data_IF_404511558660
#
_entry.id   IF_404511558660
#
_cell.length_a   1.000
_cell.length_b   1.000
_cell.length_c   1.000
_cell.angle_alpha   90.00
_cell.angle_beta   90.00
_cell.angle_gamma   90.00
#
_symmetry.space_group_name_H-M   'P 1'
#
loop_
_entity.id
_entity.type
_entity.pdbx_description
1 polymer ?
#
# COMPACT_ATOMS: atom_id res chain seq x y z
N UNK A 1 -18.00 13.24 -12.38
CA UNK A 1 -16.97 12.46 -12.11
C UNK A 1 -17.35 11.11 -12.77
N UNK A 2 -16.13 9.99 -13.11
CA UNK A 2 -15.84 9.09 -13.71
C UNK A 2 -15.82 8.03 -12.17
N UNK A 3 -15.84 7.05 -11.78
CA UNK A 3 -15.86 6.12 -10.62
C UNK A 3 -15.86 4.65 -11.15
N UNK A 4 -14.87 3.95 -10.74
CA UNK A 4 -14.70 2.23 -10.50
C UNK A 4 -15.95 1.78 -9.83
N UNK A 5 -16.74 1.18 -10.03
CA UNK A 5 -18.13 0.93 -8.89
C UNK A 5 -17.85 -0.69 -9.21
N UNK A 6 -18.12 -1.19 -8.19
CA UNK A 6 -18.04 -2.58 -8.02
C UNK A 6 -19.74 -3.40 -7.87
N UNK A 7 -19.85 -4.06 -8.77
CA UNK A 7 -21.61 -4.97 -9.34
C UNK A 7 -21.33 -6.21 -8.35
N UNK A 8 -20.11 -6.97 -7.63
CA UNK A 8 -20.23 -7.67 -7.27
C UNK A 8 -19.34 -9.02 -7.95
N UNK A 9 -19.01 -10.27 -7.93
CA UNK A 9 -18.02 -10.93 -8.41
C UNK A 9 -17.89 -10.91 -10.00
N UNK A 10 -16.37 -10.52 -10.34
CA UNK A 10 -16.03 -10.58 -11.63
C UNK A 10 -16.79 -9.48 -12.33
N UNK A 11 -17.25 -8.20 -11.77
CA UNK A 11 -18.37 -7.19 -11.99
C UNK A 11 -17.49 -5.95 -11.58
N UNK A 12 -17.02 -5.34 -12.53
CA UNK A 12 -17.09 -3.43 -12.29
C UNK A 12 -17.30 -3.45 -13.64
N UNK A 13 -17.59 -1.51 -13.26
CA UNK A 13 -18.35 -0.87 -14.64
C UNK A 13 -17.80 0.38 -13.89
N UNK A 14 -17.32 1.31 -15.16
CA UNK A 14 -17.15 2.80 -14.99
C UNK A 14 -18.83 3.29 -14.80
N UNK A 15 -18.53 4.56 -13.90
CA UNK A 15 -20.18 4.94 -13.84
C UNK A 15 -19.85 6.55 -13.99
N UNK A 16 -20.34 7.28 -13.96
CA UNK A 16 -20.63 8.68 -13.55
C UNK A 16 -21.44 8.84 -12.28
N UNK A 17 -20.61 9.92 -11.35
CA UNK A 17 -21.36 10.44 -10.73
C UNK A 17 -21.22 11.70 -10.40
N UNK A 18 -22.06 12.28 -9.23
CA UNK A 18 -21.85 13.85 -9.03
C UNK A 18 -20.38 13.69 -8.26
N UNK A 19 -20.22 15.12 -8.44
CA UNK A 19 -18.76 15.84 -7.78
C UNK A 19 -19.58 15.94 -6.04
N UNK A 20 -18.91 15.56 -5.40
CA UNK A 20 -19.19 15.51 -3.57
C UNK A 20 -18.89 16.97 -3.42
N UNK A 21 -19.92 17.39 -2.25
CA UNK A 21 -19.81 18.79 -1.79
C UNK A 21 -19.07 19.09 -0.94
N UNK A 22 -18.10 19.77 -0.69
CA UNK A 22 -17.29 19.59 -0.15
C UNK A 22 -17.78 20.96 1.38
N UNK A 23 -17.82 20.38 2.41
CA UNK A 23 -18.01 20.85 3.87
C UNK A 23 -17.03 21.97 4.39
N UNK A 24 -17.44 22.57 5.83
CA UNK A 24 -16.32 23.48 6.01
C UNK A 24 -15.16 22.43 6.40
N UNK A 25 -15.21 21.28 7.00
CA UNK A 25 -14.18 20.60 7.57
C UNK A 25 -13.52 19.90 6.53
N UNK A 26 -13.85 19.95 5.13
CA UNK A 26 -13.61 18.85 4.37
C UNK A 26 -12.37 18.84 2.94
N UNK A 27 -12.14 18.10 2.23
CA UNK A 27 -11.08 18.50 1.70
C UNK A 27 -11.70 17.28 0.28
N UNK A 28 -11.98 17.57 -0.55
CA UNK A 28 -11.72 17.02 -2.14
C UNK A 28 -9.99 16.97 -2.78
N UNK A 29 -9.80 15.61 -2.92
CA UNK A 29 -8.87 15.41 -3.47
C UNK A 29 -9.12 14.79 -5.02
N UNK A 30 -8.36 14.84 -5.95
CA UNK A 30 -8.21 14.50 -7.64
C UNK A 30 -7.28 13.38 -7.44
N UNK A 31 -7.32 12.34 -7.73
CA UNK A 31 -6.86 11.09 -8.25
C UNK A 31 -5.38 11.05 -8.65
N UNK A 32 -4.66 10.95 -8.98
CA UNK A 32 -3.48 11.19 -9.50
C UNK A 32 -2.81 9.81 -10.20
N UNK A 33 -2.59 8.97 -9.69
CA UNK A 33 -2.75 7.43 -9.91
C UNK A 33 -3.45 6.56 -8.92
N UNK A 34 -4.03 5.76 -8.94
CA UNK A 34 -4.18 4.25 -8.56
C UNK A 34 -3.53 2.84 -8.29
N UNK A 35 -3.22 2.10 -8.12
CA UNK A 35 -2.85 0.92 -7.68
C UNK A 35 -3.52 -0.11 -7.71
N UNK A 36 -3.69 -1.62 -8.06
CA UNK A 36 -4.53 -2.21 -7.59
C UNK A 36 -3.75 -3.50 -6.34
N UNK A 37 -4.63 -3.64 -5.65
CA UNK A 37 -3.88 -4.21 -4.04
C UNK A 37 -4.49 -5.62 -4.93
N UNK A 38 -3.90 -7.13 -3.61
CA UNK A 38 -4.10 -8.45 -4.18
C UNK A 38 -5.63 -8.47 -2.98
N UNK A 39 -6.18 -7.40 -2.18
CA UNK A 39 -7.62 -7.32 -1.55
C UNK A 39 -8.55 -7.21 -2.61
N UNK A 40 -8.42 -6.14 -3.51
CA UNK A 40 -8.47 -5.88 -4.61
C UNK A 40 -9.45 -7.06 -5.60
N UNK A 41 -8.22 -7.75 -6.00
CA UNK A 41 -8.34 -8.63 -6.59
C UNK A 41 -8.85 -10.18 -6.10
N UNK A 42 -8.75 -10.12 -5.20
CA UNK A 42 -9.70 -11.26 -3.77
C UNK A 42 -10.84 -10.96 -4.21
N UNK A 43 -11.36 -8.98 -3.92
CA UNK A 43 -13.18 -9.19 -3.70
C UNK A 43 -13.43 -9.42 -5.21
N UNK A 44 -13.06 -8.94 -6.41
CA UNK A 44 -12.82 -8.99 -7.78
C UNK A 44 -13.77 -10.63 -7.89
N UNK A 45 -12.57 -11.08 -7.65
CA UNK A 45 -12.84 -13.35 -8.05
C UNK A 45 -13.82 -13.78 -6.81
N UNK A 46 -13.85 -13.42 -5.58
CA UNK A 46 -14.22 -14.13 -4.74
C UNK A 46 -15.42 -13.17 -4.27
N UNK A 47 -15.80 -12.57 -4.42
CA UNK A 47 -16.47 -11.50 -3.37
C UNK A 47 -16.31 -10.60 -2.71
N UNK A 48 -17.70 -9.77 -2.21
CA UNK A 48 -17.28 -8.74 -1.45
C UNK A 48 -17.23 -9.76 0.33
N UNK A 49 -16.30 -9.29 1.02
CA UNK A 49 -15.71 -9.50 2.24
C UNK A 49 -14.51 -10.40 2.53
N UNK A 50 -14.00 -10.48 1.15
CA UNK A 50 -12.93 -12.09 0.74
C UNK A 50 -11.31 -11.04 1.07
N UNK A 51 -11.14 -9.74 0.93
CA UNK A 51 -9.56 -9.39 0.99
C UNK A 51 -10.30 -8.03 2.00
N UNK A 52 -10.96 -7.13 1.80
CA UNK A 52 -11.70 -6.08 2.31
C UNK A 52 -13.00 -6.03 2.45
N UNK A 53 -13.65 -5.24 2.95
CA UNK A 53 -15.57 -5.25 3.11
C UNK A 53 -15.37 -3.79 1.67
N UNK A 54 -16.11 -4.32 0.95
CA UNK A 54 -16.61 -3.48 -0.19
C UNK A 54 -18.18 -3.36 -0.53
N UNK A 55 -18.68 -2.33 -0.44
CA UNK A 55 -20.02 -2.70 -1.30
C UNK A 55 -20.67 -2.84 -2.40
N UNK A 56 -21.36 -3.64 -2.97
CA UNK A 56 -21.90 -3.71 -4.27
C UNK A 56 -22.70 -2.55 -4.54
N UNK A 57 -22.23 -1.87 -5.66
CA UNK A 57 -23.04 -0.80 -6.26
C UNK A 57 -22.25 0.56 -5.74
N UNK A 58 -20.96 0.28 -4.83
CA UNK A 58 -20.71 0.99 -4.00
C UNK A 58 -18.79 1.29 -4.99
N UNK A 59 -17.68 2.68 -4.70
CA UNK A 59 -16.99 2.89 -5.21
C UNK A 59 -16.20 2.16 -4.54
N UNK A 60 -15.02 1.78 -5.67
CA UNK A 60 -13.48 0.88 -5.21
C UNK A 60 -12.37 1.23 -5.43
N UNK A 61 -11.89 0.13 -4.59
CA UNK A 61 -10.24 0.79 -4.60
C UNK A 61 -9.31 1.36 -3.17
N UNK A 62 -8.11 1.30 -2.64
CA UNK A 62 -7.67 1.92 -1.64
C UNK A 62 -6.43 2.63 -2.00
N UNK A 63 -5.27 1.97 -2.59
CA UNK A 63 -4.09 2.69 -2.82
C UNK A 63 -4.20 3.76 -4.04
N UNK A 64 -3.92 5.11 -3.43
CA UNK A 64 -4.36 6.30 -3.77
C UNK A 64 -3.09 7.15 -3.90
N UNK A 65 -2.64 8.10 -4.69
CA UNK A 65 -1.78 9.24 -4.53
C UNK A 65 -2.78 10.77 -5.02
N UNK A 66 -2.91 11.43 -4.71
CA UNK A 66 -3.92 12.43 -4.89
C UNK A 66 -3.68 13.97 -4.99
N UNK A 67 -3.84 14.63 -5.44
CA UNK A 67 -4.03 16.59 -5.20
C UNK A 67 -5.00 16.47 -5.01
N UNK A 68 -4.93 17.90 -3.86
CA UNK A 68 -6.35 18.89 -3.24
C UNK A 68 -6.23 19.86 -4.46
N UNK A 69 -7.77 19.60 -4.69
CA UNK A 69 -8.48 20.39 -5.27
C UNK A 69 -9.61 21.52 -4.68
N UNK A 70 -9.99 21.42 -3.66
CA UNK A 70 -10.88 21.99 -2.52
C UNK A 70 -10.48 21.66 -1.61
N UNK A 71 -10.65 22.80 -0.73
CA UNK A 71 -10.65 22.54 0.65
C UNK A 71 -11.65 23.81 1.25
N UNK A 72 -12.51 23.11 2.16
CA UNK A 72 -13.39 23.73 3.41
C UNK A 72 -12.88 25.34 3.68
N UNK A 73 -13.82 26.19 4.21
CA UNK A 73 -12.94 27.01 5.14
C UNK A 73 -12.78 26.83 6.03
N UNK A 74 -12.75 26.22 7.18
CA UNK A 74 -12.09 25.71 8.71
C UNK A 74 -10.69 24.76 8.60
N UNK A 75 -10.62 24.63 7.50
CA UNK A 75 -9.15 23.09 7.04
C UNK A 75 -8.07 24.51 7.10
N UNK A 76 -7.06 24.21 7.99
CA UNK A 76 -6.15 25.25 8.13
C UNK A 76 -4.44 24.34 7.61
N UNK A 77 -4.72 23.38 7.60
CA UNK A 77 -3.80 22.29 7.12
C UNK A 77 -2.90 22.29 5.84
N UNK A 78 -3.93 22.23 5.31
CA UNK A 78 -3.90 22.17 3.48
C UNK A 78 -4.41 22.70 3.29
N UNK A 79 -3.83 23.15 1.51
CA UNK A 79 -4.14 23.89 0.34
C UNK A 79 -4.00 23.31 -1.10
N UNK A 80 -5.49 23.61 -1.39
CA UNK A 80 -5.17 23.87 -3.13
C UNK A 80 -4.29 23.16 -3.73
N UNK A 81 -3.53 22.34 -4.47
CA UNK A 81 -2.47 21.96 -5.53
C UNK A 81 -1.48 20.74 -4.44
N UNK A 82 -1.69 20.75 -2.77
CA UNK A 82 -1.03 19.98 -2.26
C UNK A 82 -0.85 18.39 -2.79
N UNK A 83 -0.08 17.63 -2.60
CA UNK A 83 -0.39 16.31 -3.06
C UNK A 83 -0.18 15.44 -1.59
N UNK A 84 -0.65 14.81 -1.51
CA UNK A 84 -1.44 13.88 -0.60
C UNK A 84 -1.73 12.19 -0.63
N UNK A 85 -1.44 11.62 0.64
CA UNK A 85 -1.94 10.26 0.58
C UNK A 85 -3.06 10.25 1.37
N UNK A 86 -4.31 9.75 0.56
CA UNK A 86 -5.46 9.69 1.75
C UNK A 86 -5.21 8.10 2.57
N UNK A 87 -5.26 7.82 3.71
CA UNK A 87 -4.70 6.84 4.63
C UNK A 87 -6.17 6.03 4.78
N UNK A 88 -6.59 5.03 3.90
CA UNK A 88 -7.40 4.35 3.38
C UNK A 88 -8.43 4.00 5.13
N UNK A 89 -7.73 4.19 6.01
CA UNK A 89 -9.17 3.64 7.33
C UNK A 89 -9.50 4.84 7.61
N UNK A 90 -8.82 6.13 7.48
CA UNK A 90 -9.67 7.25 8.38
C UNK A 90 -10.10 8.24 7.66
N UNK A 91 -9.78 8.18 6.06
CA UNK A 91 -9.79 9.37 4.97
C UNK A 91 -11.42 9.36 4.39
N UNK A 92 -12.02 8.21 5.33
CA UNK A 92 -13.43 8.13 4.78
C UNK A 92 -14.14 7.80 6.27
N UNK A 93 -15.67 8.36 6.56
CA UNK A 93 -16.32 8.15 7.79
C UNK A 93 -17.52 7.35 7.21
N UNK A 94 -17.88 7.91 5.60
CA UNK A 94 -19.29 7.58 5.50
C UNK A 94 -19.06 6.17 4.15
N UNK A 95 -19.29 4.82 4.71
CA UNK A 95 -18.99 3.46 4.16
C UNK A 95 -20.46 3.25 3.59
N UNK A 96 -21.50 4.50 3.35
CA UNK A 96 -22.84 3.95 2.50
C UNK A 96 -23.03 3.71 1.29
N UNK A 97 -22.12 4.90 0.85
CA UNK A 97 -21.39 4.68 -0.76
C UNK A 97 -20.48 3.35 -1.26
N UNK A 98 -18.94 3.77 -0.25
CA UNK A 98 -18.03 2.61 -0.70
C UNK A 98 -18.02 1.93 0.40
N UNK A 99 -17.42 0.80 0.53
CA UNK A 99 -16.94 0.21 1.64
C UNK A 99 -15.49 0.60 2.12
N UNK A 100 -14.53 1.10 0.94
CA UNK A 100 -13.45 1.33 1.53
C UNK A 100 -13.05 2.97 0.49
N UNK A 101 -11.98 3.48 0.42
CA UNK A 101 -11.04 4.55 0.42
C UNK A 101 -11.98 4.82 -1.34
N UNK A 102 -12.50 4.58 -2.31
CA UNK A 102 -12.82 4.60 -3.43
C UNK A 102 -12.06 4.92 -4.67
N UNK A 103 -10.88 4.00 -4.12
CA UNK A 103 -9.44 5.08 -4.83
C UNK A 103 -9.86 5.27 -6.44
N UNK A 104 -10.72 4.34 -7.28
CA UNK A 104 -10.43 3.90 -8.43
C UNK A 104 -11.78 5.45 -9.30
N UNK A 105 -12.08 6.13 -8.10
CA UNK A 105 -12.77 7.30 -8.72
C UNK A 105 -11.72 8.36 -9.01
N UNK A 106 -11.87 9.41 -10.08
CA UNK A 106 -11.47 10.52 -10.10
C UNK A 106 -11.39 11.83 -9.18
N UNK A 107 -12.16 11.49 -8.25
CA UNK A 107 -12.19 12.33 -7.03
C UNK A 107 -12.78 11.70 -5.95
N UNK A 108 -12.21 12.08 -4.66
CA UNK A 108 -12.70 11.44 -3.13
C UNK A 108 -12.66 12.78 -2.38
N UNK A 109 -13.87 12.80 -1.26
CA UNK A 109 -13.86 13.55 -0.22
C UNK A 109 -13.31 12.94 0.67
N UNK A 110 -12.08 13.81 1.62
CA UNK A 110 -11.90 13.22 2.87
C UNK A 110 -12.76 14.31 4.17
N UNK A 111 -13.36 13.78 4.47
CA UNK A 111 -14.34 14.56 5.15
C UNK A 111 -13.91 14.45 7.10
N UNK A 112 -14.30 16.05 7.21
CA UNK A 112 -13.64 16.13 8.98
C UNK A 112 -12.11 16.19 9.00
N UNK A 113 -10.91 16.55 7.63
CA UNK A 113 -9.81 16.04 7.69
C UNK A 113 -8.89 16.70 8.46
N UNK A 114 -7.78 15.48 9.23
CA UNK A 114 -6.83 15.65 10.46
C UNK A 114 -5.42 15.41 9.37
N UNK A 115 -4.39 16.00 9.27
CA UNK A 115 -3.42 15.88 9.15
C UNK A 115 -2.56 14.82 10.01
N UNK A 116 -1.87 13.95 9.01
CA UNK A 116 -1.25 13.09 9.93
C UNK A 116 -1.92 12.14 10.32
N UNK A 117 -3.52 12.36 10.16
CA UNK A 117 -4.16 11.01 10.07
C UNK A 117 -5.03 10.31 9.47
N UNK A 118 -5.95 10.99 8.55
CA UNK A 118 -7.14 10.90 7.39
C UNK A 118 -6.11 11.24 5.84
N UNK A 119 -5.17 12.49 6.40
CA UNK A 119 -4.60 13.32 4.84
C UNK A 119 -3.15 12.93 5.22
N UNK A 120 -1.76 12.20 4.38
CA UNK A 120 -0.42 12.65 4.86
C UNK A 120 0.07 13.74 3.50
N UNK A 121 0.66 14.20 3.67
CA UNK A 121 1.57 15.39 2.86
C UNK A 121 2.29 14.43 2.40
N UNK A 122 2.73 14.24 0.85
CA UNK A 122 3.55 13.83 0.03
C UNK A 122 4.77 14.47 0.06
N UNK A 123 5.53 14.72 0.43
CA UNK A 123 7.24 15.18 0.13
C UNK A 123 7.29 15.44 -1.51
N UNK A 124 8.06 16.66 -2.04
CA UNK A 124 8.00 17.03 -3.44
C UNK A 124 8.98 16.40 -3.88
N UNK A 125 10.32 15.76 -3.64
CA UNK A 125 11.28 15.06 -4.02
C UNK A 125 10.93 13.46 -4.65
N UNK A 126 9.07 12.76 -4.14
CA UNK A 126 9.06 11.62 -3.99
C UNK A 126 8.31 11.55 -5.59
N UNK A 127 8.47 11.19 -6.57
CA UNK A 127 7.64 11.14 -7.83
C UNK A 127 6.33 10.62 -7.52
N UNK A 128 5.30 11.33 -8.44
CA UNK A 128 3.79 10.67 -8.32
C UNK A 128 3.63 9.26 -8.53
N UNK A 129 4.62 8.43 -9.32
CA UNK A 129 4.82 7.16 -9.56
C UNK A 129 5.28 6.33 -8.24
N UNK A 130 6.31 6.97 -7.85
CA UNK A 130 6.72 6.59 -6.62
C UNK A 130 6.01 6.37 -5.33
N UNK A 131 5.11 7.39 -4.96
CA UNK A 131 3.89 8.12 -4.31
C UNK A 131 2.69 6.66 -4.13
N UNK A 132 2.30 6.58 -5.17
CA UNK A 132 1.51 5.52 -5.64
C UNK A 132 1.42 4.18 -4.56
N UNK A 133 3.36 4.18 -4.63
CA UNK A 133 3.42 2.54 -3.68
C UNK A 133 2.93 3.03 -2.16
N UNK A 134 3.43 4.44 -1.72
CA UNK A 134 3.12 4.98 -0.06
C UNK A 134 1.76 3.83 0.87
N UNK A 135 1.12 3.23 0.17
CA UNK A 135 0.37 2.04 0.92
C UNK A 135 0.94 1.01 0.70
N UNK A 136 1.23 -0.07 -0.07
CA UNK A 136 2.00 -1.27 0.00
C UNK A 136 2.76 -1.45 0.45
N UNK A 137 3.68 0.01 0.65
CA UNK A 137 5.11 0.46 1.03
C UNK A 137 4.97 0.45 2.66
N UNK A 138 3.73 1.00 3.51
CA UNK A 138 3.57 1.29 4.48
C UNK A 138 3.28 -0.23 4.90
N UNK A 139 2.75 -0.86 4.42
CA UNK A 139 2.10 -2.55 4.82
C UNK A 139 3.38 -3.48 5.26
N UNK A 140 4.24 -3.50 4.12
CA UNK A 140 5.52 -4.33 3.97
C UNK A 140 6.29 -4.11 4.89
N UNK A 141 6.63 -2.26 4.97
CA UNK A 141 7.01 -1.56 6.49
C UNK A 141 7.08 -2.21 7.81
N UNK A 142 5.41 -2.13 8.13
CA UNK A 142 5.04 -2.55 9.43
C UNK A 142 5.37 -4.01 9.70
N UNK A 143 4.94 -4.87 8.63
CA UNK A 143 5.26 -6.24 8.70
C UNK A 143 6.78 -6.69 9.05
N UNK A 144 7.84 -5.85 8.31
CA UNK A 144 8.84 -5.86 8.55
C UNK A 144 9.34 -5.63 10.37
N UNK A 145 8.51 -4.27 10.81
CA UNK A 145 8.72 -4.09 11.70
C UNK A 145 7.93 -4.47 13.29
N UNK A 146 6.85 -5.40 13.31
CA UNK A 146 6.57 -6.37 13.78
C UNK A 146 7.27 -7.68 14.30
N UNK A 147 8.00 -8.39 12.64
CA UNK A 147 8.99 -9.13 12.86
C UNK A 147 10.13 -8.87 13.99
N UNK A 148 10.65 -7.86 13.60
CA UNK A 148 11.46 -7.77 14.50
C UNK A 148 11.24 -7.51 16.11
N UNK A 149 10.30 -6.85 16.24
CA UNK A 149 9.48 -6.89 17.74
C UNK A 149 9.04 -7.96 18.14
N UNK A 150 8.66 -9.09 17.52
CA UNK A 150 8.32 -10.63 17.79
C UNK A 150 9.33 -10.86 18.45
N UNK A 151 10.50 -11.07 17.91
CA UNK A 151 12.02 -11.84 18.12
C UNK A 151 12.28 -11.55 19.13
N UNK A 152 11.56 -10.52 20.07
CA UNK A 152 11.93 -10.38 21.44
C UNK A 152 13.17 -9.43 21.47
N UNK A 153 14.15 -9.28 20.55
CA UNK A 153 15.50 -8.81 20.65
C UNK A 153 15.24 -6.99 20.48
N UNK A 154 14.25 -6.96 19.76
CA UNK A 154 14.18 -5.26 19.74
C UNK A 154 14.78 -4.77 18.35
N UNK A 155 15.04 -3.60 18.06
CA UNK A 155 16.59 -3.08 17.27
C UNK A 155 17.41 -4.03 17.12
N UNK A 156 17.40 -4.96 16.75
CA UNK A 156 19.18 -5.49 16.38
C UNK A 156 19.97 -5.05 15.86
N UNK A 157 21.06 -4.22 15.26
CA UNK A 157 21.91 -3.65 14.62
C UNK A 157 22.56 -5.31 14.46
N UNK A 158 22.54 -5.98 12.64
CA UNK A 158 23.89 -7.10 12.27
C UNK A 158 22.93 -8.17 12.51
N UNK A 159 21.30 -8.54 12.79
CA UNK A 159 20.63 -9.49 11.83
C UNK A 159 20.37 -9.88 10.72
N UNK A 160 19.83 -11.01 10.44
CA UNK A 160 20.01 -11.32 9.42
C UNK A 160 17.72 -11.48 9.10
N UNK A 161 17.77 -11.56 7.61
CA UNK A 161 16.01 -11.60 7.37
C UNK A 161 15.83 -12.12 6.32
N UNK A 162 15.22 -13.16 5.92
CA UNK A 162 14.64 -13.84 4.97
C UNK A 162 13.02 -13.47 4.78
N UNK A 163 12.93 -12.68 3.66
CA UNK A 163 11.42 -12.55 3.48
C UNK A 163 11.00 -13.74 1.92
N UNK A 164 10.05 -14.35 2.55
CA UNK A 164 9.45 -15.25 1.36
C UNK A 164 8.25 -14.66 0.34
N UNK A 165 8.36 -14.48 -0.38
CA UNK A 165 7.56 -13.54 -1.63
C UNK A 165 8.39 -12.53 -2.02
N UNK A 166 8.31 -12.52 -3.51
CA UNK A 166 9.25 -11.27 -4.03
C UNK A 166 7.72 -10.41 -4.65
N UNK A 167 6.71 -10.40 -4.04
CA UNK A 167 5.85 -8.92 -4.70
C UNK A 167 6.43 -7.83 -3.82
N UNK A 168 5.36 -6.66 -3.96
CA UNK A 168 5.25 -5.39 -3.60
C UNK A 168 5.42 -5.76 -2.31
N UNK A 169 4.95 -6.17 -1.42
CA UNK A 169 5.00 -6.12 0.16
C UNK A 169 6.24 -6.86 0.28
N UNK A 170 6.89 -7.90 -0.06
CA UNK A 170 7.78 -8.77 0.31
C UNK A 170 8.91 -7.73 0.47
N UNK A 171 9.27 -7.24 -1.37
CA UNK A 171 10.33 -5.94 -1.63
C UNK A 171 10.05 -5.04 -0.51
N UNK A 172 8.95 -4.64 -0.44
CA UNK A 172 8.77 -2.98 0.71
C UNK A 172 9.52 -3.68 2.19
N UNK A 173 9.02 -4.44 2.50
CA UNK A 173 9.26 -5.58 3.71
C UNK A 173 10.98 -5.68 3.60
N UNK A 174 11.85 -5.97 2.53
CA UNK A 174 13.26 -6.18 2.41
C UNK A 174 13.94 -4.67 2.79
N UNK A 175 13.17 -3.82 1.88
CA UNK A 175 13.91 -2.30 2.01
C UNK A 175 13.79 -2.05 3.29
N UNK A 176 12.51 -2.25 4.51
CA UNK A 176 12.48 -1.62 5.41
C UNK A 176 13.43 -2.55 6.13
N UNK A 177 13.77 -3.99 6.51
CA UNK A 177 14.57 -4.36 7.37
C UNK A 177 15.87 -3.92 6.52
N UNK A 178 16.57 -4.08 5.42
CA UNK A 178 17.98 -2.67 5.34
C UNK A 178 17.93 -1.69 6.22
N UNK A 179 17.00 -1.04 6.38
CA UNK A 179 16.76 0.68 6.71
C UNK A 179 16.69 0.30 8.04
N UNK A 180 16.06 -0.65 8.65
CA UNK A 180 16.20 -0.71 9.92
C UNK A 180 17.74 -1.14 10.48
N UNK A 181 18.76 -1.64 9.76
CA UNK A 181 19.82 -2.09 9.94
C UNK A 181 20.13 -4.02 9.80
N UNK A 182 19.23 -4.37 9.36
CA UNK A 182 19.52 -5.71 9.14
C UNK A 182 20.72 -5.96 8.04
N UNK A 183 21.82 -7.08 8.70
CA UNK A 183 23.15 -6.81 7.64
C UNK A 183 22.59 -7.69 6.52
N UNK A 184 22.32 -8.74 6.39
CA UNK A 184 21.98 -9.47 5.24
C UNK A 184 20.55 -9.60 5.41
N UNK A 185 19.90 -9.57 3.84
CA UNK A 185 18.54 -10.00 3.91
C UNK A 185 18.09 -10.32 2.52
N UNK A 186 17.59 -11.77 2.33
CA UNK A 186 17.31 -12.58 1.04
C UNK A 186 15.96 -12.53 0.95
N UNK A 187 15.49 -12.57 0.06
CA UNK A 187 14.08 -12.24 -0.62
C UNK A 187 14.12 -13.79 -2.03
N UNK A 188 12.90 -14.69 -1.25
CA UNK A 188 12.34 -16.04 -1.99
C UNK A 188 11.27 -15.95 -2.31
N UNK A 189 11.05 -16.45 -3.76
CA UNK A 189 9.93 -16.57 -4.31
C UNK A 189 10.19 -18.31 -5.15
N UNK A 190 9.04 -18.30 -5.77
CA UNK A 190 8.83 -18.67 -7.31
C UNK A 190 8.98 -18.56 -8.55
N UNK A 191 8.82 -16.90 -8.51
CA UNK A 191 8.82 -16.22 -9.84
C UNK A 191 10.51 -15.84 -10.26
N UNK A 192 11.07 -16.57 -10.94
CA UNK A 192 12.15 -16.17 -11.63
C UNK A 192 12.39 -14.18 -11.65
N UNK A 193 10.53 -13.84 -12.57
CA UNK A 193 10.65 -12.78 -13.18
C UNK A 193 10.75 -11.81 -11.67
N UNK A 194 9.88 -11.81 -10.85
CA UNK A 194 9.98 -11.18 -9.58
C UNK A 194 11.37 -11.54 -8.58
N UNK A 195 12.19 -12.52 -9.18
CA UNK A 195 13.64 -12.21 -8.30
C UNK A 195 14.40 -11.34 -8.95
N UNK A 196 14.42 -11.41 -10.46
CA UNK A 196 15.45 -10.58 -11.35
C UNK A 196 14.91 -8.99 -11.04
N UNK A 197 13.53 -8.09 -10.35
CA UNK A 197 13.33 -7.40 -9.89
C UNK A 197 14.05 -7.01 -8.49
N UNK A 198 14.15 -8.19 -7.55
CA UNK A 198 14.63 -7.84 -6.01
C UNK A 198 16.08 -7.50 -6.22
N UNK A 199 16.72 -8.39 -7.40
CA UNK A 199 18.14 -8.87 -7.59
C UNK A 199 18.71 -7.23 -8.06
N UNK A 200 17.84 -6.94 -9.35
CA UNK A 200 17.83 -5.38 -9.53
C UNK A 200 18.09 -4.39 -8.35
N UNK A 201 17.47 -4.59 -7.44
CA UNK A 201 17.74 -3.79 -6.02
C UNK A 201 19.00 -3.96 -4.96
N UNK A 202 19.55 -5.24 -5.72
CA UNK A 202 20.47 -5.30 -4.79
C UNK A 202 20.25 -6.21 -3.31
N UNK A 203 19.10 -7.18 -3.87
CA UNK A 203 19.24 -8.42 -2.40
C UNK A 203 19.45 -9.59 -2.94
N UNK A 204 20.20 -10.39 -2.05
CA UNK A 204 20.32 -11.84 -2.13
C UNK A 204 18.89 -12.27 -2.82
N UNK A 205 19.09 -13.05 -4.15
CA UNK A 205 17.69 -13.98 -4.03
C UNK A 205 17.82 -15.45 -3.94
N UNK A 206 16.68 -16.16 -3.73
CA UNK A 206 16.47 -17.84 -3.91
C UNK A 206 15.25 -18.03 -4.83
N UNK A 207 15.50 -18.81 -5.62
CA UNK A 207 14.41 -19.23 -6.18
C UNK A 207 14.05 -20.44 -5.91
N UNK A 208 12.70 -20.59 -4.89
CA UNK A 208 12.37 -21.99 -4.33
C UNK A 208 11.90 -23.12 -5.37
N UNK A 209 11.87 -23.42 -6.75
CA UNK A 209 12.17 -23.84 -7.49
C UNK A 209 12.86 -24.68 -8.18
N UNK A 210 13.87 -24.16 -8.19
CA UNK A 210 15.45 -24.58 -8.41
C UNK A 210 16.64 -24.51 -7.61
N UNK A 211 16.66 -23.67 -6.57
CA UNK A 211 17.51 -23.96 -5.38
C UNK A 211 17.43 -24.80 -4.35
N UNK A 212 18.12 -25.08 -3.55
CA UNK A 212 17.93 -25.94 -2.24
C UNK A 212 18.11 -24.64 -1.24
N UNK A 213 16.97 -23.97 -1.00
CA UNK A 213 17.20 -23.05 0.26
C UNK A 213 17.93 -23.38 1.64
N UNK A 214 18.27 -24.42 1.70
CA UNK A 214 18.48 -24.64 3.11
C UNK A 214 20.18 -24.50 2.94
N UNK A 215 20.97 -24.77 1.71
CA UNK A 215 22.12 -24.53 1.26
C UNK A 215 22.54 -23.40 1.19
N UNK A 216 21.40 -22.55 0.38
CA UNK A 216 21.52 -21.33 -0.31
C UNK A 216 21.76 -20.34 1.07
N UNK A 217 21.02 -20.99 1.93
CA UNK A 217 20.40 -19.86 3.37
C UNK A 217 22.01 -19.71 4.17
N UNK A 218 22.13 -21.13 4.18
CA UNK A 218 23.86 -21.57 4.74
C UNK A 218 25.13 -20.54 4.11
N UNK A 219 25.07 -20.75 3.31
CA UNK A 219 26.13 -20.07 2.14
C UNK A 219 25.94 -18.74 2.62
N UNK A 220 24.68 -18.17 2.17
CA UNK A 220 24.73 -16.29 2.44
C UNK A 220 24.76 -15.69 4.06
N UNK A 221 24.19 -16.23 4.74
CA UNK A 221 23.77 -16.26 6.41
C UNK A 221 25.42 -16.74 7.02
N UNK A 222 25.36 -17.19 6.80
CA UNK A 222 26.89 -18.10 7.72
C UNK A 222 25.94 -19.51 8.66
N UNK A 223 26.83 -20.72 8.51
CA UNK A 223 26.29 -21.35 9.73
C UNK A 223 26.22 -21.15 10.79
N UNK A 224 25.11 -21.38 11.27
CA UNK A 224 24.31 -21.18 12.43
C UNK A 224 24.75 -22.27 13.43
N UNK A 225 25.66 -21.88 14.61
CA UNK A 225 26.08 -22.82 15.81
C UNK A 225 24.56 -22.79 16.33
N UNK A 226 24.23 -24.24 16.57
CA UNK A 226 23.36 -24.86 17.67
C UNK A 226 24.04 -24.48 19.38
#
# INVERSE_FOLDING_TARGET
>A
MKAGIYLGKEKVKIQELPLPEVGNYDVLIQNIYSSICGTDVAVFMHGPNTGHKVNVGGEFGHETISRIVKVGKEVKDFKVGDRVYPYPLYAKDDTSRAGTLGGFSEYILVPNVKKNHSLYQVDKRISDKLASLIEPFTVGCRGARRGMILSGQGYVKGQNAVVFGSGTIGIAAAVAFKYFGMEKVMICDYSAYRLEIAKKLGFETCNLQVDDFINHAKDYFGMAYS
#
